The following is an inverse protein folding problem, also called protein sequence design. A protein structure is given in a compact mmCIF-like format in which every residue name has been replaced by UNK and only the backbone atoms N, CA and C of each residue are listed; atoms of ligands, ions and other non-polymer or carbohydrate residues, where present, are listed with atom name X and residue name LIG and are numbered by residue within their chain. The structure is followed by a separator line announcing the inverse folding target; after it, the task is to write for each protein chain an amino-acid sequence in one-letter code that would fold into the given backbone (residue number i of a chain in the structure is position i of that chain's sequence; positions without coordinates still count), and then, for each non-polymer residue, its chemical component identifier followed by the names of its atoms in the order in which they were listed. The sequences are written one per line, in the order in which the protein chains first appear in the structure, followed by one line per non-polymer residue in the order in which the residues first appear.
data_IF_192387274812
#
_entry.id   IF_192387274812
#
_cell.length_a   1.000
_cell.length_b   1.000
_cell.length_c   1.000
_cell.angle_alpha   90.00
_cell.angle_beta   90.00
_cell.angle_gamma   90.00
#
_symmetry.space_group_name_H-M   'P 1'
#
loop_
_entity.id
_entity.type
_entity.pdbx_description
1 polymer ?
#
# COMPACT_ATOMS: atom_id res chain seq x y z
N UNK A 1 3.67 16.76 20.99
CA UNK A 1 3.11 16.25 19.26
C UNK A 1 4.92 17.16 18.62
N UNK A 2 4.71 18.24 19.06
CA UNK A 2 6.11 18.67 18.47
C UNK A 2 7.22 18.17 18.47
N UNK A 3 7.88 17.34 19.43
CA UNK A 3 9.16 16.75 20.03
C UNK A 3 9.28 15.26 18.86
N UNK A 4 7.97 14.83 19.22
CA UNK A 4 7.81 14.08 18.29
C UNK A 4 7.58 13.85 17.12
N UNK A 5 7.52 14.71 16.54
CA UNK A 5 7.33 14.79 15.23
C UNK A 5 9.06 15.30 14.86
N UNK A 6 9.84 15.71 15.82
CA UNK A 6 10.96 16.72 15.37
C UNK A 6 11.84 14.99 15.31
N UNK A 7 11.74 14.01 16.72
CA UNK A 7 11.96 12.01 16.93
C UNK A 7 11.61 11.73 15.54
N UNK A 8 10.96 12.03 14.32
CA UNK A 8 10.34 11.27 13.51
C UNK A 8 10.89 12.30 12.31
N UNK A 9 11.58 13.19 12.59
CA UNK A 9 11.39 13.94 11.05
C UNK A 9 12.53 13.00 10.19
N UNK A 10 13.58 12.42 10.41
CA UNK A 10 14.50 11.35 9.48
C UNK A 10 13.58 10.56 8.52
N UNK A 11 12.62 9.90 9.14
CA UNK A 11 11.45 8.85 8.69
C UNK A 11 10.36 9.57 7.99
N UNK A 12 10.25 11.10 8.17
CA UNK A 12 9.02 11.57 7.73
C UNK A 12 10.13 12.72 6.16
N UNK A 13 10.94 12.59 6.14
CA UNK A 13 11.95 13.01 4.93
C UNK A 13 11.85 12.01 4.06
N UNK A 14 11.74 10.56 4.47
CA UNK A 14 11.78 9.69 3.30
C UNK A 14 10.71 9.82 2.61
N UNK A 15 9.09 10.15 2.48
CA UNK A 15 8.40 10.54 1.99
C UNK A 15 8.50 11.59 0.89
N UNK A 16 9.43 12.82 1.66
CA UNK A 16 9.39 14.04 0.70
C UNK A 16 10.72 13.41 -0.18
N UNK A 17 11.96 12.31 -0.50
CA UNK A 17 12.57 12.07 -1.27
C UNK A 17 11.88 11.17 -2.66
N UNK A 18 11.29 10.62 -1.78
CA UNK A 18 10.30 9.46 -2.68
C UNK A 18 9.24 9.64 -3.62
N UNK A 19 8.99 10.91 -3.28
CA UNK A 19 8.02 11.97 -3.85
C UNK A 19 8.48 13.06 -4.84
N UNK A 20 8.95 13.53 -4.09
CA UNK A 20 9.89 14.76 -4.57
C UNK A 20 11.15 14.08 -5.59
N UNK A 21 11.67 12.99 -5.36
CA UNK A 21 12.31 12.18 -6.89
C UNK A 21 11.71 11.95 -7.85
N UNK A 22 10.42 11.32 -7.19
CA UNK A 22 9.26 10.79 -8.51
C UNK A 22 8.54 12.07 -9.66
N UNK A 23 7.94 13.20 -8.50
CA UNK A 23 7.83 14.23 -9.61
C UNK A 23 8.81 15.22 -9.74
N UNK A 24 9.52 15.07 -9.24
CA UNK A 24 10.84 16.07 -9.93
C UNK A 24 11.71 15.34 -11.09
N UNK A 25 11.06 14.35 -11.45
CA UNK A 25 11.75 13.71 -13.03
C UNK A 25 12.93 12.94 -12.48
N UNK A 26 13.27 12.37 -11.54
CA UNK A 26 15.57 12.21 -10.94
C UNK A 26 15.06 10.59 -10.56
N UNK A 27 13.97 10.27 -10.32
CA UNK A 27 13.58 8.88 -10.03
C UNK A 27 12.63 8.12 -11.10
N UNK A 28 12.52 7.30 -11.19
CA UNK A 28 11.22 6.03 -11.81
C UNK A 28 10.93 5.52 -9.99
N UNK A 29 9.71 4.77 -10.04
CA UNK A 29 8.92 4.44 -9.12
C UNK A 29 10.34 3.53 -8.20
N UNK A 30 10.63 2.37 -9.36
CA UNK A 30 11.33 1.32 -8.95
C UNK A 30 12.84 1.54 -8.43
N UNK A 31 13.26 2.62 -9.31
CA UNK A 31 14.76 3.26 -8.86
C UNK A 31 14.28 4.49 -7.44
N UNK A 32 13.13 4.79 -7.08
CA UNK A 32 13.01 5.70 -5.52
C UNK A 32 12.62 4.51 -4.64
N UNK A 33 12.19 3.50 -4.72
CA UNK A 33 12.28 2.29 -3.92
C UNK A 33 13.36 1.78 -3.81
N UNK A 34 14.59 1.39 -4.51
CA UNK A 34 16.20 1.16 -4.06
C UNK A 34 16.16 2.80 -3.11
N UNK A 35 16.20 3.75 -3.89
CA UNK A 35 16.80 4.91 -2.92
C UNK A 35 16.38 4.57 -1.47
N UNK A 36 15.15 4.86 -1.39
CA UNK A 36 14.11 4.54 -0.37
C UNK A 36 15.02 3.66 0.64
N UNK A 37 15.28 2.47 -0.03
CA UNK A 37 16.15 1.30 1.07
C UNK A 37 17.07 1.64 1.61
N UNK A 38 18.31 1.91 0.78
CA UNK A 38 18.98 2.79 1.20
C UNK A 38 18.99 3.72 2.11
N UNK A 39 18.06 4.90 1.69
CA UNK A 39 18.27 5.90 2.67
C UNK A 39 17.76 5.53 3.82
N UNK A 40 16.32 4.27 3.92
CA UNK A 40 15.78 3.89 5.36
C UNK A 40 17.22 2.84 6.06
N UNK A 41 18.15 2.72 5.27
CA UNK A 41 19.27 1.67 5.97
C UNK A 41 20.25 2.42 7.05
N UNK A 42 20.57 3.46 5.71
CA UNK A 42 21.57 4.60 6.86
C UNK A 42 20.51 5.37 7.92
N UNK A 43 19.08 5.80 8.08
CA UNK A 43 18.67 6.32 9.13
C UNK A 43 18.58 4.84 9.95
N UNK A 44 18.04 3.77 10.14
CA UNK A 44 18.13 3.03 11.02
C UNK A 44 19.72 2.36 11.73
N UNK A 45 20.59 2.72 10.89
CA UNK A 45 21.77 1.77 11.91
C UNK A 45 22.82 2.98 12.67
N UNK A 46 22.48 4.66 11.50
CA UNK A 46 23.47 5.59 11.70
C UNK A 46 23.12 7.12 13.04
N UNK A 47 21.54 7.06 12.53
CA UNK A 47 20.58 8.12 13.20
C UNK A 47 19.44 7.59 14.35
N UNK A 48 18.96 6.27 14.16
CA UNK A 48 18.07 5.96 14.73
C UNK A 48 18.75 4.83 16.14
N UNK A 49 19.53 4.13 15.15
CA UNK A 49 20.66 3.39 15.86
C UNK A 49 19.77 2.49 16.69
N UNK A 50 18.62 1.94 16.01
CA UNK A 50 17.59 0.87 16.43
C UNK A 50 18.21 -0.22 15.79
N UNK A 51 19.00 -0.89 15.03
CA UNK A 51 19.48 -2.19 14.29
C UNK A 51 20.87 -1.79 14.07
N UNK A 52 21.13 -3.34 13.67
CA UNK A 52 23.06 -3.40 13.49
C UNK A 52 23.89 -2.93 15.00
N UNK A 53 25.56 -2.66 14.62
CA UNK A 53 26.38 -2.83 15.05
C UNK A 53 26.18 -1.53 16.14
N UNK A 54 25.41 -0.10 15.88
CA UNK A 54 25.47 1.02 15.86
C UNK A 54 24.03 0.79 17.42
N UNK A 55 23.60 0.09 17.44
CA UNK A 55 22.26 -0.03 18.63
C UNK A 55 23.09 -0.74 19.74
N UNK A 56 23.85 -1.13 19.48
CA UNK A 56 25.06 -1.80 20.94
C UNK A 56 25.74 -0.59 21.31
N UNK A 57 25.88 0.05 22.18
CA UNK A 57 26.07 0.99 23.18
C UNK A 57 27.62 0.74 24.23
N UNK A 58 28.20 -1.07 24.19
CA UNK A 58 28.79 -1.29 24.50
C UNK A 58 29.43 -1.67 23.47
N UNK A 59 29.55 -1.30 22.34
CA UNK A 59 30.09 -2.19 21.25
C UNK A 59 31.07 -1.27 20.85
N UNK A 60 32.81 -1.04 21.71
CA UNK A 60 33.52 -0.45 21.99
C UNK A 60 34.54 -0.17 20.02
N UNK A 61 34.29 -0.93 19.29
CA UNK A 61 34.77 -1.02 17.95
C UNK A 61 35.01 0.23 17.34
N UNK A 62 36.01 0.57 16.42
CA UNK A 62 36.15 1.81 16.19
C UNK A 62 34.86 1.86 14.98
N UNK A 63 34.49 3.05 14.67
CA UNK A 63 33.58 3.49 13.27
C UNK A 63 33.60 2.63 12.18
N UNK A 64 34.93 2.66 11.56
CA UNK A 64 34.89 2.31 10.60
C UNK A 64 34.70 0.50 10.09
N UNK A 65 35.09 -0.36 11.06
CA UNK A 65 34.67 -1.12 12.23
C UNK A 65 32.99 -1.88 11.74
N UNK A 66 32.22 -0.86 12.32
CA UNK A 66 31.11 -1.01 12.65
C UNK A 66 30.06 -0.88 11.65
N UNK A 67 30.74 0.08 10.65
CA UNK A 67 30.45 0.42 8.92
C UNK A 67 29.70 -0.71 8.41
N UNK A 68 31.50 -1.42 8.57
CA UNK A 68 31.61 -2.60 7.69
C UNK A 68 31.12 -3.87 8.10
N UNK A 69 30.43 -3.95 9.70
CA UNK A 69 29.80 -4.74 10.42
C UNK A 69 28.20 -4.49 10.46
N UNK A 70 27.51 -3.28 9.90
CA UNK A 70 26.39 -3.56 9.82
C UNK A 70 26.01 -4.32 8.51
N UNK A 71 26.33 -3.97 7.18
CA UNK A 71 25.91 -4.79 6.21
C UNK A 71 25.86 -6.16 5.99
N UNK A 72 26.93 -6.53 7.17
CA UNK A 72 27.03 -8.39 7.40
C UNK A 72 26.21 -8.55 8.75
N UNK A 73 25.55 -7.66 9.50
CA UNK A 73 24.86 -7.91 11.04
C UNK A 73 24.31 -9.07 10.89
N UNK A 74 23.59 -9.19 11.92
CA UNK A 74 22.53 -10.35 12.04
C UNK A 74 21.06 -9.52 12.21
N UNK A 75 20.95 -8.73 12.12
CA UNK A 75 19.89 -7.54 11.92
C UNK A 75 19.41 -7.15 10.82
N UNK A 76 20.25 -6.69 10.15
CA UNK A 76 20.59 -5.96 8.44
C UNK A 76 20.45 -7.70 7.66
N UNK A 77 20.99 -9.00 7.87
CA UNK A 77 20.49 -10.13 7.09
C UNK A 77 19.22 -10.58 7.49
N UNK A 78 18.50 -10.58 8.78
CA UNK A 78 16.87 -10.96 9.25
C UNK A 78 15.97 -10.05 8.49
N UNK A 79 16.34 -8.99 8.42
CA UNK A 79 15.57 -7.69 7.86
C UNK A 79 15.75 -7.82 6.49
N UNK A 80 16.93 -8.50 5.63
CA UNK A 80 16.83 -8.52 4.33
C UNK A 80 15.99 -9.90 4.01
N UNK A 81 16.43 -10.61 4.86
CA UNK A 81 15.45 -12.51 4.53
C UNK A 81 14.20 -12.18 5.02
N UNK A 82 13.48 -11.07 5.44
CA UNK A 82 12.08 -10.91 6.00
C UNK A 82 11.53 -9.88 4.72
N UNK A 83 12.44 -9.57 4.31
CA UNK A 83 12.00 -8.57 3.23
C UNK A 83 11.72 -9.66 1.73
N UNK A 84 13.11 -10.22 1.63
CA UNK A 84 13.05 -11.38 0.67
C UNK A 84 12.10 -12.20 0.39
N UNK A 85 11.64 -13.26 2.18
CA UNK A 85 10.35 -13.65 2.41
C UNK A 85 9.23 -12.90 1.44
N UNK A 86 8.44 -11.57 2.21
CA UNK A 86 7.90 -11.08 1.47
C UNK A 86 7.53 -10.32 -0.46
N UNK A 87 8.87 -10.35 -0.60
CA UNK A 87 9.10 -10.29 -2.36
C UNK A 87 8.36 -11.09 -3.11
N UNK A 88 9.22 -12.66 -2.59
CA UNK A 88 9.14 -14.05 -3.41
C UNK A 88 7.44 -14.32 -3.49
N UNK A 89 7.27 -14.26 -1.68
CA UNK A 89 5.66 -14.43 -1.77
C UNK A 89 4.60 -13.68 -2.73
N UNK A 90 5.27 -12.02 -2.83
CA UNK A 90 4.38 -11.43 -3.95
C UNK A 90 4.63 -11.70 -5.37
N UNK A 91 5.73 -12.06 -5.45
CA UNK A 91 5.97 -12.36 -7.46
C UNK A 91 5.61 -13.92 -7.40
N UNK A 92 5.40 -14.74 -5.83
CA UNK A 92 5.07 -16.11 -6.30
C UNK A 92 3.39 -15.47 -6.92
N UNK A 93 2.52 -15.02 -6.17
CA UNK A 93 1.02 -14.31 -6.32
C UNK A 93 1.18 -13.91 -7.38
N UNK A 94 1.97 -12.38 -8.22
CA UNK A 94 1.75 -11.73 -9.16
C UNK A 94 1.66 -12.86 -10.80
N UNK A 95 2.88 -13.81 -10.37
CA UNK A 95 2.77 -14.81 -11.52
C UNK A 95 1.66 -15.10 -11.87
N UNK A 96 0.89 -16.27 -10.60
CA UNK A 96 -0.30 -16.88 -10.68
C UNK A 96 -1.47 -15.98 -11.14
N UNK A 97 -1.32 -14.66 -10.29
CA UNK A 97 -2.92 -14.00 -10.89
C UNK A 97 -2.43 -12.90 -11.92
N UNK A 98 -1.40 -13.54 -13.22
CA UNK A 98 -1.01 -13.10 -14.27
C UNK A 98 -1.76 -14.16 -15.33
N UNK A 99 -1.53 -15.49 -14.96
CA UNK A 99 -2.24 -16.76 -15.63
C UNK A 99 -3.68 -16.56 -15.36
N UNK A 100 -4.50 -16.22 -14.12
CA UNK A 100 -5.69 -16.17 -13.84
C UNK A 100 -6.16 -15.13 -14.93
N UNK A 101 -5.57 -13.67 -15.17
CA UNK A 101 -6.12 -12.57 -15.76
C UNK A 101 -6.30 -13.12 -17.19
N UNK A 102 -5.12 -13.72 -17.56
CA UNK A 102 -5.30 -14.13 -19.35
C UNK A 102 -6.36 -15.28 -19.05
N UNK A 103 -6.89 -16.06 -18.57
CA UNK A 103 -7.29 -17.41 -18.41
C UNK A 103 -9.14 -16.27 -18.71
N UNK A 104 -9.21 -15.39 -17.22
CA UNK A 104 -10.64 -14.55 -17.32
C UNK A 104 -11.06 -14.04 -18.79
N UNK A 105 -9.76 -13.02 -19.33
CA UNK A 105 -10.10 -12.25 -20.40
C UNK A 105 -10.60 -13.43 -22.00
N UNK A 106 -9.55 -14.29 -21.71
CA UNK A 106 -10.07 -15.19 -23.06
C UNK A 106 -11.57 -16.19 -22.67
N UNK A 107 -11.65 -16.27 -21.98
CA UNK A 107 -13.48 -16.40 -21.21
C UNK A 107 -14.17 -15.65 -21.17
N UNK A 108 -13.71 -14.58 -21.32
CA UNK A 108 -14.70 -13.43 -21.58
C UNK A 108 -15.65 -12.74 -20.46
N UNK A 109 -14.92 -13.22 -19.37
CA UNK A 109 -15.88 -13.22 -17.86
C UNK A 109 -15.85 -11.88 -17.43
N UNK A 110 -15.41 -10.91 -17.41
CA UNK A 110 -15.37 -9.17 -17.46
C UNK A 110 -16.60 -8.52 -18.08
N UNK A 111 -16.78 -9.26 -19.62
CA UNK A 111 -17.82 -8.98 -20.86
C UNK A 111 -19.37 -9.49 -19.68
N UNK A 112 -19.13 -11.06 -19.37
CA UNK A 112 -20.59 -11.50 -18.78
C UNK A 112 -21.26 -11.38 -17.77
N UNK A 113 -20.05 -10.82 -17.34
CA UNK A 113 -20.53 -10.27 -15.69
C UNK A 113 -20.99 -8.79 -15.63
N UNK A 114 -20.42 -7.70 -17.10
CA UNK A 114 -21.36 -6.60 -17.64
C UNK A 114 -22.80 -6.61 -17.84
N UNK A 115 -22.58 -7.27 -18.95
CA UNK A 115 -23.82 -8.40 -19.45
C UNK A 115 -24.85 -8.48 -18.26
N UNK A 116 -24.68 -9.09 -17.53
CA UNK A 116 -25.32 -9.52 -16.21
C UNK A 116 -25.69 -8.52 -15.77
N UNK A 117 -24.98 -7.63 -15.07
CA UNK A 117 -25.01 -6.36 -14.21
C UNK A 117 -26.10 -5.58 -15.02
N UNK A 118 -25.77 -5.24 -16.32
CA UNK A 118 -26.73 -4.25 -17.32
C UNK A 118 -28.15 -4.80 -17.57
N UNK A 119 -28.23 -6.19 -17.32
CA UNK A 119 -29.66 -7.09 -17.79
C UNK A 119 -30.39 -6.99 -16.10
N UNK A 120 -29.76 -7.24 -15.72
CA UNK A 120 -30.38 -6.45 -14.37
C UNK A 120 -30.39 -5.43 -13.84
N UNK A 121 -30.07 -4.43 -14.43
CA UNK A 121 -30.55 -3.21 -14.30
C UNK A 121 -29.52 -2.29 -13.31
N UNK A 122 -28.34 -2.89 -13.18
CA UNK A 122 -27.37 -2.60 -12.25
C UNK A 122 -26.12 -1.65 -12.73
N UNK A 123 -26.70 -0.42 -11.99
CA UNK A 123 -25.42 0.65 -12.75
C UNK A 123 -24.31 0.58 -11.87
N UNK A 124 -23.23 1.98 -12.64
CA UNK A 124 -22.00 2.07 -11.50
C UNK A 124 -21.80 1.92 -10.60
N UNK A 125 -22.63 2.30 -9.57
CA UNK A 125 -23.07 2.46 -8.39
C UNK A 125 -22.86 1.51 -7.70
N UNK A 126 -24.17 0.56 -8.07
CA UNK A 126 -24.07 -1.08 -7.61
C UNK A 126 -22.61 -1.83 -7.77
N UNK A 127 -21.52 -1.35 -9.10
CA UNK A 127 -20.68 -1.97 -9.08
C UNK A 127 -19.49 -1.76 -8.20
N UNK A 128 -19.59 -0.21 -7.92
CA UNK A 128 -18.40 0.40 -6.83
C UNK A 128 -19.23 -0.10 -5.59
N UNK A 129 -20.29 -0.66 -5.13
CA UNK A 129 -20.77 -1.36 -3.73
C UNK A 129 -20.40 -2.71 -3.70
N UNK A 130 -20.24 -3.08 -4.78
CA UNK A 130 -19.84 -4.76 -4.65
C UNK A 130 -18.18 -5.04 -4.67
N UNK A 131 -17.80 -3.88 -5.66
CA UNK A 131 -15.65 -4.17 -5.56
C UNK A 131 -15.32 -3.53 -4.26
N UNK A 132 -15.98 -2.42 -3.22
CA UNK A 132 -15.95 -1.73 -2.10
C UNK A 132 -15.79 -2.95 -1.31
N UNK A 133 -16.95 -3.81 -0.96
CA UNK A 133 -17.35 -4.74 0.25
C UNK A 133 -16.25 -6.42 -0.12
N UNK A 134 -15.89 -6.86 -1.35
CA UNK A 134 -14.79 -7.25 -1.94
C UNK A 134 -13.49 -7.29 -1.58
N UNK A 135 -13.24 -5.40 -1.62
CA UNK A 135 -11.84 -5.48 -1.33
C UNK A 135 -11.63 -5.16 0.10
N UNK A 136 -12.74 -4.59 1.39
CA UNK A 136 -12.55 -4.61 2.05
C UNK A 136 -12.46 -5.79 2.97
N UNK A 137 -13.22 -7.15 2.48
CA UNK A 137 -13.04 -8.01 3.20
C UNK A 137 -11.82 -8.98 2.70
N UNK A 138 -11.41 -8.79 1.51
CA UNK A 138 -10.38 -9.10 1.36
C UNK A 138 -8.86 -8.50 1.49
N UNK A 139 -9.13 -7.35 1.72
CA UNK A 139 -7.41 -6.51 2.34
C UNK A 139 -7.37 -7.38 4.01
N UNK A 140 -8.50 -7.61 4.63
CA UNK A 140 -8.63 -8.11 5.99
C UNK A 140 -7.50 -9.01 5.84
N UNK A 141 -7.31 -9.88 4.93
CA UNK A 141 -6.83 -11.01 5.38
C UNK A 141 -5.53 -11.00 4.06
N UNK A 142 -5.70 -10.51 3.44
CA UNK A 142 -4.46 -10.32 2.35
C UNK A 142 -3.24 -9.31 2.49
N UNK A 143 -2.57 -9.46 2.09
CA UNK A 143 -1.56 -8.20 1.42
C UNK A 143 -2.33 -7.01 0.75
N UNK A 144 -1.91 -5.99 0.32
CA UNK A 144 -3.00 -5.23 -0.73
C UNK A 144 -2.33 -5.38 -1.82
N UNK A 145 -0.64 -5.56 -2.11
CA UNK A 145 -0.48 -5.58 -3.27
C UNK A 145 -0.78 -7.05 -3.86
N UNK A 146 -0.65 -8.10 -3.14
CA UNK A 146 -1.27 -9.33 -3.54
C UNK A 146 -2.97 -9.07 -4.12
N UNK A 147 -3.83 -8.96 -3.39
CA UNK A 147 -5.25 -8.69 -3.53
C UNK A 147 -5.15 -8.13 -4.91
N UNK A 148 -4.52 -6.27 -5.09
CA UNK A 148 -4.60 -5.66 -6.12
C UNK A 148 -4.57 -6.61 -6.96
N UNK A 149 -3.18 -6.97 -7.36
CA UNK A 149 -2.79 -7.83 -8.34
C UNK A 149 -3.47 -8.62 -9.25
N UNK A 150 -4.60 -9.31 -8.24
CA UNK A 150 -5.69 -10.59 -8.39
C UNK A 150 -6.78 -9.65 -8.92
N UNK A 151 -7.39 -8.57 -7.99
CA UNK A 151 -8.44 -7.97 -8.35
C UNK A 151 -8.65 -7.04 -9.41
N UNK A 152 -7.78 -6.12 -9.50
CA UNK A 152 -7.44 -4.88 -10.30
C UNK A 152 -7.76 -5.53 -12.08
N UNK A 153 -7.40 -6.83 -12.26
CA UNK A 153 -7.68 -7.02 -13.62
C UNK A 153 -8.60 -7.35 -13.98
N UNK A 154 -9.77 -7.69 -13.34
CA UNK A 154 -10.98 -8.25 -13.09
C UNK A 154 -11.56 -7.27 -12.99
N UNK A 155 -11.51 -5.92 -12.13
CA UNK A 155 -12.50 -4.90 -12.03
C UNK A 155 -12.09 -4.32 -12.99
N UNK A 156 -10.98 -3.67 -13.86
CA UNK A 156 -10.61 -2.78 -13.81
C UNK A 156 -11.88 -2.79 -15.71
N UNK A 157 -11.28 -3.97 -16.56
CA UNK A 157 -12.28 -3.57 -17.67
C UNK A 157 -13.83 -3.30 -17.73
N UNK A 158 -14.61 -4.05 -16.46
CA UNK A 158 -16.14 -3.87 -16.21
C UNK A 158 -15.75 -1.90 -15.76
N UNK A 159 -15.45 -1.36 -15.03
CA UNK A 159 -15.15 -0.20 -14.52
C UNK A 159 -15.43 0.15 -15.76
N UNK A 160 -14.18 0.52 -17.15
CA UNK A 160 -14.54 1.24 -18.16
C UNK A 160 -15.61 0.67 -18.79
N UNK A 161 -15.71 -0.28 -19.00
CA UNK A 161 -17.28 -0.14 -19.37
C UNK A 161 -17.86 0.46 -19.09
N UNK A 162 -18.47 0.65 -17.74
CA UNK A 162 -19.26 1.44 -17.10
C UNK A 162 -18.79 2.97 -16.66
N UNK A 163 -18.05 3.19 -17.63
CA UNK A 163 -17.61 4.97 -18.01
C UNK A 163 -16.99 5.12 -16.01
N UNK A 164 -16.60 3.98 -15.48
CA UNK A 164 -15.65 4.90 -14.12
C UNK A 164 -14.29 5.02 -14.69
N UNK A 165 -13.62 5.88 -14.61
CA UNK A 165 -12.75 7.11 -14.77
C UNK A 165 -11.49 5.78 -13.70
N UNK A 166 -10.42 5.82 -14.17
CA UNK A 166 -9.00 4.59 -13.88
C UNK A 166 -8.48 5.27 -12.78
N UNK A 167 -8.25 6.90 -12.27
CA UNK A 167 -7.51 7.29 -11.81
C UNK A 167 -9.04 7.37 -10.43
N UNK A 168 -9.73 7.50 -10.58
CA UNK A 168 -10.93 7.37 -9.54
C UNK A 168 -11.06 6.26 -8.99
N UNK A 169 -11.04 4.90 -9.94
CA UNK A 169 -11.03 3.28 -9.36
C UNK A 169 -10.09 3.12 -8.53
N UNK A 170 -8.57 3.65 -9.12
CA UNK A 170 -7.49 3.11 -8.46
C UNK A 170 -7.36 3.46 -7.14
N UNK A 171 -7.51 4.98 -6.89
CA UNK A 171 -7.72 5.50 -5.53
C UNK A 171 -8.75 5.06 -4.80
N UNK A 172 -9.83 4.59 -4.87
CA UNK A 172 -10.98 4.06 -4.00
C UNK A 172 -10.09 2.56 -3.81
N UNK A 173 -9.58 2.22 -4.84
CA UNK A 173 -8.80 0.75 -4.54
C UNK A 173 -8.09 1.07 -3.44
N UNK A 174 -6.96 1.69 -3.37
CA UNK A 174 -5.92 1.72 -2.48
C UNK A 174 -6.41 2.03 -1.21
N UNK A 175 -7.69 3.01 -0.99
CA UNK A 175 -8.19 3.23 0.32
C UNK A 175 -8.92 2.04 0.99
N UNK A 176 -9.75 1.49 0.27
CA UNK A 176 -10.01 -0.04 0.69
C UNK A 176 -8.90 -1.04 1.20
N UNK A 177 -8.04 -0.89 0.78
CA UNK A 177 -6.42 -1.93 1.34
C UNK A 177 -6.37 -1.08 2.50
N UNK A 178 -6.35 0.53 2.54
CA UNK A 178 -5.19 0.84 3.46
C UNK A 178 -6.07 0.70 5.15
N UNK A 179 -7.88 0.69 4.94
CA UNK A 179 -8.70 0.27 5.45
C UNK A 179 -8.22 -0.82 5.96
N UNK A 180 -8.60 -2.08 5.24
CA UNK A 180 -8.03 -3.50 5.78
C UNK A 180 -7.25 -3.98 6.33
N UNK A 181 -6.24 -3.22 6.11
CA UNK A 181 -4.73 -2.93 6.85
C UNK A 181 -5.09 -2.68 8.55
N UNK A 182 -6.07 -1.61 8.81
CA UNK A 182 -6.30 -1.26 10.12
C UNK A 182 -7.23 -2.13 10.44
N UNK A 183 -7.84 -2.79 10.27
CA UNK A 183 -9.22 -3.41 10.09
C UNK A 183 -8.92 -4.73 10.49
N UNK A 184 -9.93 -5.82 11.63
CA UNK A 184 -8.93 -6.80 12.26
C UNK A 184 -10.26 -7.62 11.53
N UNK A 185 -9.72 -9.00 11.07
CA UNK A 185 -9.14 -10.29 11.94
C UNK A 185 -7.37 -10.34 11.66
N UNK A 186 -6.90 -9.54 10.80
CA UNK A 186 -5.24 -9.85 10.47
C UNK A 186 -4.92 -8.31 10.89
N UNK A 187 -5.68 -7.32 10.12
CA UNK A 187 -5.28 -6.04 10.43
C UNK A 187 -3.33 -5.94 10.82
N UNK A 188 -2.20 -6.11 9.66
CA UNK A 188 -1.22 -6.18 9.89
C UNK A 188 -0.76 -4.86 10.81
N UNK A 189 -1.02 -3.95 10.24
CA UNK A 189 -0.69 -2.57 10.89
C UNK A 189 -1.25 -2.32 12.02
N UNK A 190 -2.31 -3.01 12.71
CA UNK A 190 -2.42 -2.85 14.17
C UNK A 190 -1.37 -4.03 15.23
N UNK A 191 -1.05 -4.96 14.09
CA UNK A 191 -0.38 -6.08 14.93
C UNK A 191 1.29 -5.32 15.04
N UNK A 192 1.69 -5.00 14.16
CA UNK A 192 3.14 -3.91 13.94
C UNK A 192 2.89 -2.63 15.28
N UNK A 193 1.58 -2.21 15.17
CA UNK A 193 1.23 -0.81 16.23
C UNK A 193 1.19 -1.33 17.65
N UNK A 194 0.79 -2.55 18.07
CA UNK A 194 0.64 -3.50 19.45
C UNK A 194 2.28 -3.80 19.66
N UNK A 195 2.83 -4.16 19.01
CA UNK A 195 4.59 -4.18 19.54
C UNK A 195 5.13 -3.12 19.40
N UNK A 196 4.98 -2.03 18.79
CA UNK A 196 5.48 -0.90 19.40
C UNK A 196 4.70 -0.19 20.21
N UNK A 197 3.63 -0.05 20.55
CA UNK A 197 3.41 0.54 21.96
C UNK A 197 3.20 0.11 22.85
N UNK A 198 3.58 -1.78 22.96
CA UNK A 198 3.44 -2.11 23.73
C UNK A 198 1.98 -2.69 24.30
N UNK A 199 0.98 -2.58 23.76
CA UNK A 199 -0.92 -2.56 24.24
C UNK A 199 -0.88 -4.07 23.79
N UNK A 200 -2.02 -4.50 24.21
CA UNK A 200 -2.56 -5.47 23.90
C UNK A 200 -3.38 -5.24 22.66
N UNK A 201 -3.36 -6.10 21.60
CA UNK A 201 -4.40 -5.93 19.98
C UNK A 201 -4.95 -5.45 20.08
N UNK A 202 -6.18 -6.05 21.13
CA UNK A 202 -7.73 -5.45 21.60
C UNK A 202 -7.19 -3.53 22.16
N UNK A 203 -6.59 -3.56 22.46
CA UNK A 203 -6.33 -2.13 23.49
C UNK A 203 -6.15 -1.16 22.35
N UNK A 204 -5.48 -1.85 20.98
CA UNK A 204 -5.00 -0.67 19.91
C UNK A 204 -6.24 -0.83 18.72
N UNK A 205 -6.78 -2.30 18.71
CA UNK A 205 -8.08 -1.53 17.42
C UNK A 205 -9.31 -1.21 18.02
N UNK A 206 -9.51 -1.30 19.53
CA UNK A 206 -10.72 0.21 19.95
C UNK A 206 -9.41 1.37 20.09
N UNK A 207 -8.58 1.90 20.02
CA UNK A 207 -8.07 2.94 20.00
C UNK A 207 -8.09 3.72 18.60
N UNK A 208 -7.54 2.39 17.80
CA UNK A 208 -8.21 2.77 15.88
C UNK A 208 -9.27 3.02 15.38
N UNK A 209 -10.49 1.98 16.07
CA UNK A 209 -11.22 2.60 15.88
C UNK A 209 -12.33 3.35 15.52
N UNK A 210 -11.85 5.13 16.30
CA UNK A 210 -12.63 6.08 15.51
C UNK A 210 -11.88 6.37 14.45
N UNK A 211 -10.67 6.63 13.96
CA UNK A 211 -9.99 6.63 12.87
C UNK A 211 -10.80 5.73 11.62
N UNK A 212 -10.42 4.67 12.19
CA UNK A 212 -10.95 3.15 11.03
C UNK A 212 -12.80 4.20 11.08
N UNK A 213 -13.33 4.71 11.48
CA UNK A 213 -14.67 5.44 11.57
C UNK A 213 -14.51 6.82 10.38
N UNK A 214 -13.62 7.43 10.24
CA UNK A 214 -13.25 8.38 9.56
C UNK A 214 -12.76 7.93 8.29
N UNK A 215 -12.04 6.96 8.11
CA UNK A 215 -11.48 6.42 6.95
C UNK A 215 -12.87 5.82 6.17
N UNK A 216 -13.63 5.07 6.85
CA UNK A 216 -14.86 4.61 5.99
C UNK A 216 -15.58 5.56 5.62
N UNK A 217 -16.17 6.97 6.22
CA UNK A 217 -16.41 8.31 5.68
C UNK A 217 -15.77 8.54 4.52
N UNK A 218 -14.63 8.63 4.47
CA UNK A 218 -13.81 9.02 3.51
C UNK A 218 -13.87 7.84 2.17
N UNK A 219 -14.25 6.63 2.35
CA UNK A 219 -14.39 6.26 1.47
C UNK A 219 -16.18 5.99 0.64
N UNK A 220 -16.62 6.05 1.32
CA UNK A 220 -18.08 6.57 1.25
C UNK A 220 -17.75 8.04 0.08
N UNK A 221 -17.41 8.79 0.87
CA UNK A 221 -17.13 9.94 -0.13
C UNK A 221 -16.10 9.73 -1.36
N UNK A 222 -14.77 9.11 -1.56
CA UNK A 222 -14.61 8.92 -2.26
C UNK A 222 -14.69 8.19 -3.07
N UNK A 223 -15.52 6.99 -3.07
CA UNK A 223 -16.70 5.99 -4.39
C UNK A 223 -17.99 6.88 -4.83
N UNK A 224 -18.78 7.37 -4.13
CA UNK A 224 -19.66 8.61 -4.66
C UNK A 224 -18.97 9.69 -5.31
N UNK A 225 -18.00 10.59 -4.84
CA UNK A 225 -17.60 11.76 -5.65
C UNK A 225 -16.88 11.66 -6.16
N UNK A 226 -16.54 11.37 -7.53
CA UNK A 226 -15.14 10.49 -8.32
C UNK A 226 -13.99 12.09 -8.17
N UNK A 227 -14.92 13.58 -8.31
CA UNK A 227 -14.17 14.81 -8.26
C UNK A 227 -13.15 14.86 -7.09
N UNK A 228 -13.07 14.27 -5.61
CA UNK A 228 -12.61 13.91 -4.49
C UNK A 228 -11.28 13.47 -5.21
N UNK A 229 -11.30 12.26 -5.95
CA UNK A 229 -10.22 11.05 -6.70
C UNK A 229 -9.30 12.28 -7.81
N UNK A 230 -10.23 12.86 -8.35
CA UNK A 230 -9.55 13.33 -9.68
C UNK A 230 -9.23 14.76 -10.24
N UNK A 231 -9.96 15.78 -8.95
CA UNK A 231 -9.59 17.05 -9.19
C UNK A 231 -7.66 17.13 -9.21
N UNK A 232 -7.16 16.83 -8.05
CA UNK A 232 -5.90 17.19 -8.06
C UNK A 232 -5.39 16.43 -9.34
N UNK A 233 -5.48 15.29 -9.40
CA UNK A 233 -4.50 14.97 -10.80
C UNK A 233 -4.35 15.33 -11.98
N UNK A 234 -5.74 15.66 -12.14
CA UNK A 234 -6.65 16.58 -13.74
C UNK A 234 -6.01 17.98 -13.72
N UNK A 235 -5.74 18.72 -12.34
CA UNK A 235 -5.48 19.77 -12.90
C UNK A 235 -4.10 19.99 -12.63
N UNK A 236 -3.02 18.96 -12.15
CA UNK A 236 -1.52 19.05 -12.04
C UNK A 236 -1.09 18.10 -13.58
N UNK A 237 -2.01 17.29 -13.69
CA UNK A 237 -1.27 16.28 -14.94
C UNK A 237 -2.09 16.27 -16.41
N UNK A 238 -3.19 17.25 -16.24
CA UNK A 238 -4.27 17.04 -17.42
C UNK A 238 -5.26 16.01 -16.89
N UNK A 239 -6.26 16.41 -17.78
CA UNK A 239 -7.33 15.61 -17.68
C UNK A 239 -6.87 13.77 -18.75
N UNK A 240 -7.44 12.77 -17.67
CA UNK A 240 -7.27 11.83 -18.55
C UNK A 240 -8.19 11.15 -19.80
N UNK A 241 -7.27 11.05 -21.00
CA UNK A 241 -8.17 11.07 -21.76
C UNK A 241 -8.76 9.35 -22.26
N UNK A 242 -9.57 8.75 -21.70
CA UNK A 242 -10.16 7.90 -22.33
C UNK A 242 -10.25 7.28 -23.53
N UNK A 243 -9.32 7.15 -24.31
CA UNK A 243 -9.85 6.58 -25.44
C UNK A 243 -10.03 5.04 -25.11
N UNK A 244 -11.80 5.27 -25.82
CA UNK A 244 -12.28 3.97 -26.11
C UNK A 244 -12.09 3.17 -27.24
#
# INVERSE_FOLDING_TARGET
MFIAAKDASWGLLLVVIILGGIYGGVFTPTEAAAVAAVYSFLIANFIYQDMGPFADKENTKPVLVKVLQAFVHKDTKSTLYDAGKLTIMLLFIIANALILKHVLTEERIPQMITESMLSAGLGPITFLIVVNVLLLIGGQFMEPSGLLIIVAPLVFPIAIALGIDPIHLGIMMVVNMEIGMITPPVGLNLFVTAGVAKMSMMQVVKAALPWVGVMFLFLIIVTYVPWVSTWLPTTLMGPEIITK
#
